data_IF_759494753477
#
_entry.id   IF_759494753477
#
_cell.length_a   1.000
_cell.length_b   1.000
_cell.length_c   1.000
_cell.angle_alpha   90.00
_cell.angle_beta   90.00
_cell.angle_gamma   90.00
#
_symmetry.space_group_name_H-M   'P 1'
#
loop_
_entity.id
_entity.type
_entity.pdbx_description
1 polymer ?
#
# COMPACT_ATOMS: atom_id res chain seq x y z
N UNK A 1 10.49 3.10 25.55
CA UNK A 1 9.16 2.58 26.39
C UNK A 1 9.40 1.52 24.79
N UNK A 2 9.23 -0.26 25.20
CA UNK A 2 9.32 -1.34 23.74
C UNK A 2 7.56 -0.71 23.38
N UNK A 3 7.59 -0.60 22.20
CA UNK A 3 6.17 -0.77 21.30
C UNK A 3 5.53 -1.69 21.81
N UNK A 4 5.11 -2.01 22.68
CA UNK A 4 4.11 -3.44 22.92
C UNK A 4 2.68 -3.50 21.74
N UNK A 5 2.56 -4.77 21.11
CA UNK A 5 1.27 -5.09 20.24
C UNK A 5 0.57 -6.03 21.31
N UNK A 6 -0.77 -6.20 20.86
CA UNK A 6 -1.62 -6.95 21.75
C UNK A 6 -1.93 -8.20 20.42
N UNK A 7 -1.70 -9.73 20.05
CA UNK A 7 -2.30 -10.82 19.21
C UNK A 7 -2.99 -11.44 20.07
N UNK A 8 -4.21 -11.55 19.77
CA UNK A 8 -5.52 -12.56 20.50
C UNK A 8 -4.50 -12.89 22.02
N UNK A 9 -4.76 -11.50 22.50
CA UNK A 9 -4.87 -11.42 24.36
C UNK A 9 -3.56 -11.57 24.37
N UNK A 10 -2.44 -11.80 23.88
CA UNK A 10 -0.86 -11.82 23.78
C UNK A 10 -0.38 -10.46 23.96
N UNK A 11 0.35 -9.98 24.74
CA UNK A 11 1.51 -8.85 24.69
C UNK A 11 2.87 -9.52 23.80
N UNK A 12 3.38 -8.84 23.07
CA UNK A 12 4.40 -9.05 22.66
C UNK A 12 5.48 -7.68 22.41
N UNK A 13 6.64 -7.57 23.00
CA UNK A 13 7.38 -6.15 22.61
C UNK A 13 7.70 -6.66 21.16
N UNK A 14 7.82 -5.35 20.36
CA UNK A 14 8.00 -5.14 19.11
C UNK A 14 9.91 -4.85 19.19
N UNK A 15 10.52 -5.66 19.05
CA UNK A 15 11.97 -5.58 18.38
C UNK A 15 12.26 -4.76 17.36
N UNK A 16 11.57 -5.46 16.47
CA UNK A 16 11.55 -4.89 14.74
C UNK A 16 10.89 -4.68 13.95
N UNK A 17 10.99 -3.88 12.90
CA UNK A 17 10.27 -4.42 11.76
C UNK A 17 10.91 -4.39 10.33
N UNK A 18 10.67 -4.96 9.67
CA UNK A 18 10.55 -5.31 7.86
C UNK A 18 9.79 -4.99 6.93
N UNK A 19 8.98 -3.50 6.72
CA UNK A 19 8.06 -3.25 6.14
C UNK A 19 7.66 -4.13 4.97
N UNK A 20 8.34 -4.15 4.11
CA UNK A 20 8.43 -4.19 2.72
C UNK A 20 9.46 -5.19 2.32
N UNK A 21 8.92 -6.25 1.61
CA UNK A 21 9.14 -7.30 0.98
C UNK A 21 8.68 -7.93 -0.14
N UNK A 22 8.76 -7.89 -1.36
CA UNK A 22 8.22 -8.06 -2.70
C UNK A 22 8.18 -9.24 -2.83
N UNK A 23 7.24 -9.63 -3.70
CA UNK A 23 6.75 -11.18 -4.10
C UNK A 23 6.67 -11.05 -6.03
N UNK A 24 8.14 -12.02 -5.59
CA UNK A 24 8.57 -12.32 -6.87
C UNK A 24 7.51 -13.14 -8.14
N UNK A 25 7.32 -13.37 -9.24
CA UNK A 25 6.68 -14.51 -9.65
C UNK A 25 7.57 -15.76 -9.85
N UNK A 26 9.13 -15.91 -9.43
CA UNK A 26 9.33 -17.49 -9.07
C UNK A 26 8.68 -17.64 -7.92
N UNK A 27 8.33 -17.15 -7.43
CA UNK A 27 8.00 -17.57 -5.50
C UNK A 27 6.56 -18.27 -5.45
N UNK A 28 5.49 -17.96 -6.43
CA UNK A 28 4.17 -17.80 -6.06
C UNK A 28 3.86 -19.26 -7.17
N UNK A 29 2.74 -19.88 -6.84
CA UNK A 29 2.35 -21.39 -7.59
C UNK A 29 1.60 -20.97 -8.74
N UNK A 30 1.95 -21.95 -9.63
CA UNK A 30 1.53 -21.74 -10.97
C UNK A 30 0.76 -21.51 -11.35
N UNK A 31 -0.59 -22.15 -10.57
CA UNK A 31 -2.03 -20.85 -10.43
C UNK A 31 -1.79 -19.85 -10.79
N UNK A 32 -0.80 -18.52 -10.37
CA UNK A 32 -1.37 -17.28 -10.07
C UNK A 32 0.34 -16.65 -10.83
N UNK A 33 1.02 -17.33 -11.63
CA UNK A 33 2.25 -17.54 -12.54
C UNK A 33 2.22 -16.72 -13.12
N UNK A 34 2.55 -15.54 -14.35
CA UNK A 34 3.16 -14.34 -15.07
C UNK A 34 4.00 -15.51 -16.35
N UNK A 35 5.01 -15.57 -15.99
CA UNK A 35 5.95 -16.01 -16.75
C UNK A 35 6.04 -17.48 -16.52
N UNK A 36 6.59 -18.34 -17.29
CA UNK A 36 6.77 -19.86 -17.97
C UNK A 36 7.46 -20.79 -16.75
N UNK A 37 8.13 -20.58 -15.33
CA UNK A 37 8.94 -21.33 -14.89
C UNK A 37 7.71 -22.08 -13.54
N UNK A 38 8.27 -23.29 -13.02
CA UNK A 38 7.16 -24.15 -12.45
C UNK A 38 7.33 -23.22 -10.83
N UNK A 39 8.03 -22.56 -10.68
CA UNK A 39 8.17 -21.62 -9.34
C UNK A 39 9.20 -22.45 -8.57
N UNK A 40 9.58 -21.42 -7.31
CA UNK A 40 10.68 -21.83 -6.27
C UNK A 40 10.00 -21.37 -5.09
N UNK A 41 9.71 -22.24 -4.75
CA UNK A 41 9.85 -22.99 -2.64
C UNK A 41 10.31 -21.57 -1.98
N UNK A 42 11.75 -20.76 -2.43
CA UNK A 42 12.40 -19.81 -2.24
C UNK A 42 11.76 -18.57 -1.89
N UNK A 43 11.48 -17.72 -0.66
CA UNK A 43 11.03 -16.72 -0.94
C UNK A 43 12.12 -15.36 -0.35
N UNK A 44 12.62 -14.61 -1.21
CA UNK A 44 13.99 -13.56 -1.16
C UNK A 44 13.01 -12.64 0.28
N UNK A 45 14.20 -12.64 1.14
CA UNK A 45 13.78 -11.40 2.20
C UNK A 45 14.94 -10.66 2.14
N UNK A 46 16.24 -10.48 1.89
CA UNK A 46 17.06 -9.00 1.31
C UNK A 46 18.42 -9.86 0.88
N UNK A 47 19.48 -8.84 0.58
CA UNK A 47 20.58 -9.03 0.64
C UNK A 47 21.56 -9.10 1.78
N UNK A 48 22.88 -9.64 2.23
CA UNK A 48 23.19 -9.93 2.76
C UNK A 48 24.07 -8.73 3.22
N UNK A 49 24.11 -8.71 4.60
CA UNK A 49 24.14 -7.21 5.15
C UNK A 49 23.84 -7.34 6.56
N UNK A 50 24.33 -6.58 7.50
CA UNK A 50 23.87 -6.36 8.62
C UNK A 50 22.11 -6.18 9.02
N UNK A 51 21.81 -5.65 8.24
CA UNK A 51 19.82 -4.96 8.64
C UNK A 51 19.31 -6.63 8.47
N UNK A 52 19.77 -7.12 7.56
CA UNK A 52 18.65 -8.76 7.24
C UNK A 52 19.54 -9.54 8.55
N UNK A 53 20.99 -9.54 9.21
CA UNK A 53 21.47 -10.32 9.63
C UNK A 53 20.93 -9.81 11.17
N UNK A 54 20.34 -9.08 11.66
CA UNK A 54 20.33 -7.98 12.60
C UNK A 54 18.83 -8.27 12.99
N UNK A 55 18.03 -8.43 11.88
CA UNK A 55 16.94 -8.82 11.93
C UNK A 55 16.27 -10.48 11.63
N UNK A 56 16.41 -11.13 10.94
CA UNK A 56 16.33 -12.59 11.05
C UNK A 56 17.29 -13.00 12.22
N UNK A 57 18.57 -12.81 12.17
CA UNK A 57 19.71 -14.14 12.78
C UNK A 57 20.84 -14.15 11.44
N UNK A 58 21.97 -14.72 12.16
CA UNK A 58 23.48 -15.20 11.76
C UNK A 58 22.86 -16.08 11.03
N UNK A 59 23.79 -16.11 10.03
CA UNK A 59 24.11 -17.02 8.63
C UNK A 59 23.85 -18.56 9.19
N UNK A 60 22.64 -19.12 8.32
CA UNK A 60 22.26 -20.49 8.66
C UNK A 60 20.85 -20.68 9.57
N UNK A 61 20.33 -18.83 9.43
CA UNK A 61 19.15 -18.86 10.88
C UNK A 61 17.97 -19.80 10.56
N UNK A 62 17.12 -19.86 11.68
CA UNK A 62 15.71 -20.62 11.28
C UNK A 62 14.89 -19.89 12.23
N UNK A 63 13.99 -19.71 11.65
CA UNK A 63 13.12 -18.25 12.69
C UNK A 63 11.43 -19.05 13.10
N UNK A 64 10.96 -19.09 13.89
CA UNK A 64 9.55 -19.24 14.22
C UNK A 64 8.26 -18.35 13.59
N UNK A 65 7.73 -18.27 11.90
CA UNK A 65 6.84 -17.39 11.53
C UNK A 65 5.44 -17.90 12.39
N UNK A 66 4.50 -16.81 12.36
CA UNK A 66 2.95 -16.54 12.60
C UNK A 66 2.35 -15.88 11.34
N UNK A 67 1.15 -16.27 10.97
CA UNK A 67 0.50 -15.35 10.59
C UNK A 67 -0.87 -15.09 10.83
N UNK A 68 -1.77 -13.97 11.09
CA UNK A 68 -3.34 -14.34 11.39
C UNK A 68 -4.36 -14.34 10.50
N UNK A 69 -5.50 -15.51 10.47
CA UNK A 69 -6.00 -15.78 9.79
C UNK A 69 -6.77 -14.22 9.12
N UNK A 70 -7.23 -13.66 9.89
CA UNK A 70 -7.84 -12.55 10.00
C UNK A 70 -7.40 -11.29 8.55
N UNK A 71 -5.84 -11.00 9.18
CA UNK A 71 -5.29 -10.37 8.02
C UNK A 71 -4.81 -10.93 6.59
N UNK A 72 -5.02 -12.49 6.85
CA UNK A 72 -5.16 -13.07 5.44
C UNK A 72 -6.52 -12.90 4.42
N UNK A 73 -7.54 -13.13 5.13
CA UNK A 73 -8.49 -12.68 4.48
C UNK A 73 -8.67 -11.47 4.05
N UNK A 74 -8.30 -10.14 4.97
CA UNK A 74 -8.18 -8.97 4.57
C UNK A 74 -7.84 -8.73 3.32
N UNK A 75 -6.13 -9.37 3.08
CA UNK A 75 -5.62 -9.31 1.83
C UNK A 75 -6.21 -9.98 0.66
N UNK A 76 -7.14 -11.22 1.05
CA UNK A 76 -8.09 -11.63 -0.18
C UNK A 76 -8.75 -10.73 -0.50
N UNK A 77 -9.78 -10.24 0.65
CA UNK A 77 -10.59 -9.28 0.27
C UNK A 77 -10.49 -7.91 -0.83
N UNK A 78 -9.04 -7.26 -0.11
CA UNK A 78 -8.13 -6.52 -1.09
C UNK A 78 -7.92 -7.22 -2.35
N UNK A 79 -7.58 -8.34 -2.18
CA UNK A 79 -6.30 -8.69 -4.24
C UNK A 79 -7.94 -9.34 -4.83
N UNK A 80 -9.22 -9.46 -4.30
CA UNK A 80 -10.58 -10.20 -4.96
C UNK A 80 -10.48 -9.58 -6.23
N UNK A 81 -10.69 -7.96 -6.86
CA UNK A 81 -10.54 -7.18 -7.69
C UNK A 81 -9.89 -8.08 -8.86
N UNK A 82 -8.33 -7.61 -8.69
CA UNK A 82 -7.95 -8.75 -9.33
C UNK A 82 -7.92 -10.27 -9.69
N UNK A 83 -8.48 -10.98 -8.60
CA UNK A 83 -8.93 -11.84 -8.94
C UNK A 83 -9.95 -12.41 -9.74
N UNK A 84 -10.69 -11.90 -9.42
CA UNK A 84 -11.96 -11.36 -10.49
C UNK A 84 -11.96 -10.78 -11.88
N UNK A 85 -10.98 -10.07 -11.81
CA UNK A 85 -10.77 -9.56 -13.22
C UNK A 85 -9.35 -9.18 -13.54
N UNK A 86 -8.33 -10.11 -13.67
CA UNK A 86 -6.93 -10.08 -13.94
C UNK A 86 -6.72 -8.78 -14.66
N UNK A 87 -5.74 -7.46 -14.18
CA UNK A 87 -4.97 -6.99 -15.33
C UNK A 87 -4.00 -7.36 -15.68
N UNK A 88 -3.04 -8.01 -14.97
CA UNK A 88 -1.93 -8.62 -14.98
C UNK A 88 -2.01 -9.94 -16.36
N UNK A 89 -1.25 -10.40 -16.85
CA UNK A 89 -1.00 -11.30 -17.92
C UNK A 89 -0.96 -12.81 -17.18
N UNK A 90 -1.70 -13.52 -16.27
CA UNK A 90 -1.80 -14.56 -15.47
C UNK A 90 -2.10 -15.66 -16.60
N UNK A 91 -0.95 -16.41 -16.43
CA UNK A 91 -1.23 -17.92 -17.75
C UNK A 91 -2.49 -18.71 -17.33
N UNK A 92 -3.33 -18.58 -16.23
CA UNK A 92 -4.59 -19.36 -15.77
C UNK A 92 -5.42 -18.30 -15.20
N UNK A 93 -5.50 -16.75 -16.19
CA UNK A 93 -6.21 -15.88 -15.72
C UNK A 93 -8.15 -16.20 -15.06
N UNK A 94 -8.47 -17.61 -16.29
CA UNK A 94 -9.59 -17.79 -15.97
C UNK A 94 -9.96 -18.61 -14.79
N UNK A 95 -8.91 -19.12 -13.92
CA UNK A 95 -9.35 -20.05 -13.01
C UNK A 95 -9.30 -19.05 -11.53
N UNK A 96 -8.70 -17.73 -11.55
CA UNK A 96 -8.25 -17.04 -10.29
C UNK A 96 -9.83 -17.06 -10.22
N UNK A 97 -11.10 -16.46 -10.38
CA UNK A 97 -12.06 -15.77 -9.58
C UNK A 97 -12.44 -17.01 -8.73
N UNK A 98 -12.75 -18.85 -9.17
CA UNK A 98 -12.61 -20.23 -8.58
C UNK A 98 -11.63 -19.85 -7.62
N UNK A 99 -10.37 -19.88 -7.73
CA UNK A 99 -9.58 -20.02 -6.73
C UNK A 99 -9.39 -19.01 -5.51
N UNK A 100 -9.97 -17.55 -5.73
CA UNK A 100 -9.94 -16.95 -4.96
C UNK A 100 -11.20 -17.39 -3.89
N UNK A 101 -12.20 -17.86 -4.35
CA UNK A 101 -13.35 -18.47 -3.29
C UNK A 101 -13.07 -19.55 -2.67
N UNK A 102 -11.99 -20.49 -3.12
CA UNK A 102 -11.83 -21.85 -2.13
C UNK A 102 -10.19 -21.44 -1.71
N UNK A 103 -10.02 -20.20 -1.61
CA UNK A 103 -9.10 -19.63 -0.73
C UNK A 103 -9.66 -19.16 0.68
N UNK A 104 -10.55 -17.91 -0.17
CA UNK A 104 -11.19 -17.69 1.03
C UNK A 104 -11.78 -18.98 1.99
N UNK A 105 -12.81 -19.65 1.56
CA UNK A 105 -12.86 -20.86 2.34
C UNK A 105 -11.69 -21.63 3.24
N UNK A 106 -10.80 -22.09 2.30
CA UNK A 106 -9.61 -22.44 2.84
C UNK A 106 -9.11 -21.52 4.25
N UNK A 107 -8.80 -20.50 4.16
CA UNK A 107 -8.61 -19.76 5.31
C UNK A 107 -9.45 -19.89 6.33
N UNK A 108 -10.76 -19.43 6.05
CA UNK A 108 -11.74 -18.98 6.87
C UNK A 108 -11.71 -20.50 7.84
N UNK A 109 -11.34 -21.63 7.41
CA UNK A 109 -11.04 -23.25 8.45
C UNK A 109 -9.84 -22.71 9.13
N UNK A 110 -8.99 -22.26 8.85
CA UNK A 110 -7.60 -21.75 9.71
C UNK A 110 -8.11 -21.53 11.20
N UNK A 111 -6.71 -22.03 11.94
CA UNK A 111 -6.61 -21.35 13.25
C UNK A 111 -6.65 -19.76 13.14
N UNK A 112 -7.21 -18.89 14.37
CA UNK A 112 -6.58 -17.37 14.60
C UNK A 112 -5.05 -17.60 14.08
N UNK A 113 -4.45 -18.39 14.83
CA UNK A 113 -3.06 -18.29 14.29
C UNK A 113 -2.32 -19.38 14.09
N UNK A 114 -1.98 -18.97 12.60
CA UNK A 114 -1.00 -19.84 11.90
C UNK A 114 0.88 -19.44 12.01
N UNK A 115 0.88 -20.36 12.86
CA UNK A 115 2.52 -20.72 12.94
C UNK A 115 3.14 -21.80 11.93
N UNK A 116 4.08 -21.61 11.52
CA UNK A 116 5.34 -22.49 10.90
C UNK A 116 6.74 -21.85 11.14
N UNK A 117 7.81 -22.88 10.61
CA UNK A 117 8.93 -22.13 10.51
C UNK A 117 9.41 -22.00 9.16
N UNK A 118 10.57 -21.16 9.18
CA UNK A 118 10.99 -21.07 8.16
C UNK A 118 12.58 -20.74 8.13
N UNK A 119 13.31 -21.52 7.16
CA UNK A 119 15.04 -21.39 7.31
C UNK A 119 15.49 -20.68 6.27
N UNK A 120 16.71 -20.10 6.84
CA UNK A 120 17.66 -19.40 5.52
C UNK A 120 17.82 -20.70 4.41
N UNK A 121 18.25 -20.16 2.91
CA UNK A 121 18.89 -21.26 1.92
C UNK A 121 20.71 -20.81 1.93
N UNK A 122 21.23 -21.49 2.13
CA UNK A 122 22.45 -21.52 2.46
C UNK A 122 22.88 -21.90 1.52
N UNK A 123 22.53 -22.76 0.61
CA UNK A 123 22.94 -23.25 -0.82
C UNK A 123 22.83 -22.72 -2.06
N UNK A 124 22.65 -21.59 -2.04
CA UNK A 124 22.52 -20.34 -2.88
C UNK A 124 23.74 -19.10 -2.86
N UNK A 125 24.27 -19.23 -3.69
CA UNK A 125 25.75 -18.48 -3.85
C UNK A 125 25.23 -16.91 -4.46
N UNK A 126 25.69 -15.70 -4.04
CA UNK A 126 25.53 -14.39 -3.88
C UNK A 126 25.09 -13.74 -3.09
N UNK A 127 24.88 -12.82 -2.83
CA UNK A 127 24.08 -11.87 -2.08
C UNK A 127 22.63 -12.15 -1.39
N UNK A 128 22.34 -12.84 -1.80
CA UNK A 128 20.41 -13.00 -1.98
C UNK A 128 20.11 -13.77 -1.09
N UNK A 129 19.85 -13.19 0.03
CA UNK A 129 19.42 -14.26 1.52
C UNK A 129 17.63 -14.47 0.82
N UNK A 130 17.54 -15.87 0.86
CA UNK A 130 16.39 -16.81 0.77
C UNK A 130 15.79 -17.34 2.00
N UNK A 131 14.46 -17.41 2.48
CA UNK A 131 14.37 -18.57 3.44
C UNK A 131 12.84 -19.65 2.49
N UNK A 132 12.79 -21.07 3.33
CA UNK A 132 12.16 -21.74 3.02
C UNK A 132 11.54 -22.68 3.73
N UNK A 133 9.97 -23.52 3.82
CA UNK A 133 9.87 -24.46 5.04
C UNK A 133 9.25 -24.97 4.07
N UNK A 134 10.47 -26.13 4.01
CA UNK A 134 10.22 -27.83 2.97
C UNK A 134 8.63 -28.06 3.62
N UNK A 135 7.53 -29.07 2.53
CA UNK A 135 6.43 -29.55 3.03
C UNK A 135 5.63 -28.65 4.06
N UNK A 136 5.84 -27.34 4.64
CA UNK A 136 5.11 -27.25 5.68
C UNK A 136 3.65 -26.03 4.45
N UNK A 137 2.30 -26.56 4.81
CA UNK A 137 1.25 -26.02 4.26
C UNK A 137 1.03 -24.82 4.50
N UNK A 138 1.40 -24.04 5.50
CA UNK A 138 1.05 -22.87 5.84
C UNK A 138 1.97 -21.50 5.21
N UNK A 139 3.73 -21.96 4.77
CA UNK A 139 4.31 -21.31 4.15
C UNK A 139 4.11 -21.60 2.86
N UNK A 140 3.34 -22.80 2.49
CA UNK A 140 2.59 -23.03 1.19
C UNK A 140 1.51 -22.16 1.02
N UNK A 141 1.12 -21.95 1.65
CA UNK A 141 0.02 -20.90 1.19
C UNK A 141 -0.23 -19.64 1.14
N UNK A 142 1.43 -18.98 1.71
CA UNK A 142 2.07 -17.62 1.38
C UNK A 142 2.05 -17.82 -0.76
N UNK A 143 2.51 -18.94 -0.78
CA UNK A 143 2.63 -19.14 -2.61
C UNK A 143 1.23 -19.17 -3.28
N UNK A 144 0.32 -19.93 -2.51
CA UNK A 144 -0.87 -20.16 -3.24
C UNK A 144 -1.79 -18.70 -3.67
N UNK A 145 -1.59 -18.00 -2.33
CA UNK A 145 -2.99 -16.73 -2.22
C UNK A 145 -2.46 -15.16 -2.99
N UNK A 146 -0.67 -15.32 -2.71
CA UNK A 146 -0.04 -14.43 -3.22
C UNK A 146 -0.17 -14.40 -5.06
N UNK A 147 -0.18 -12.93 -5.04
CA UNK A 147 -0.12 -12.37 -6.97
C UNK A 147 0.95 -11.62 -7.28
N UNK A 148 1.75 -12.39 -8.18
CA UNK A 148 3.38 -11.19 -8.67
C UNK A 148 2.91 -9.72 -8.67
N UNK A 149 3.92 -9.20 -8.27
CA UNK A 149 4.38 -7.72 -8.75
C UNK A 149 2.91 -6.78 -7.65
N UNK A 150 2.41 -7.23 -7.38
CA UNK A 150 1.49 -6.58 -6.68
C UNK A 150 1.55 -7.11 -4.97
N UNK A 151 1.62 -8.19 -4.48
CA UNK A 151 1.48 -8.81 -3.29
C UNK A 151 2.98 -8.43 -2.62
N UNK A 152 3.01 -8.02 -0.95
CA UNK A 152 4.28 -7.50 -0.35
C UNK A 152 3.80 -8.46 0.66
N UNK A 153 4.90 -8.79 1.53
CA UNK A 153 5.19 -9.21 2.76
C UNK A 153 5.41 -8.25 3.76
N UNK A 154 5.21 -8.12 5.23
CA UNK A 154 5.55 -7.17 5.87
C UNK A 154 6.17 -8.40 6.95
N UNK A 155 7.10 -8.27 7.72
CA UNK A 155 7.77 -8.72 8.97
C UNK A 155 7.89 -8.15 9.97
N UNK A 156 7.22 -8.35 11.26
CA UNK A 156 7.47 -7.71 12.60
C UNK A 156 8.26 -8.55 13.61
N UNK A 157 9.24 -8.57 14.00
CA UNK A 157 10.06 -8.95 15.19
C UNK A 157 9.70 -9.27 16.52
N UNK A 158 9.30 -10.27 16.86
CA UNK A 158 8.26 -10.04 17.98
C UNK A 158 8.81 -10.82 19.68
N UNK A 159 8.91 -10.18 20.78
CA UNK A 159 9.32 -10.94 21.40
C UNK A 159 8.32 -11.53 22.58
N UNK A 160 7.72 -12.70 22.98
CA UNK A 160 6.97 -12.81 23.98
C UNK A 160 7.49 -12.73 25.29
N UNK A 161 6.15 -12.54 26.45
CA UNK A 161 6.55 -12.35 27.77
C UNK A 161 7.57 -13.48 28.41
N UNK A 162 8.20 -14.73 27.77
CA UNK A 162 9.32 -15.34 28.11
C UNK A 162 10.60 -15.64 27.70
N UNK A 163 10.60 -14.15 26.83
CA UNK A 163 11.91 -13.81 26.37
C UNK A 163 11.88 -14.12 24.54
N UNK A 164 10.74 -15.64 24.08
CA UNK A 164 10.94 -16.39 22.83
C UNK A 164 10.81 -15.34 21.36
N UNK A 165 11.23 -15.22 20.40
CA UNK A 165 11.15 -14.75 19.31
C UNK A 165 10.62 -15.50 18.57
N UNK A 166 9.74 -14.59 17.48
CA UNK A 166 8.71 -14.63 16.50
C UNK A 166 8.65 -14.09 15.66
N UNK A 167 8.36 -14.33 14.34
CA UNK A 167 8.12 -13.05 13.13
C UNK A 167 6.76 -13.13 12.73
N UNK A 168 6.00 -12.10 12.88
CA UNK A 168 4.59 -12.54 12.44
C UNK A 168 4.80 -11.79 11.57
N UNK A 169 4.19 -12.08 10.05
CA UNK A 169 4.11 -12.07 8.78
C UNK A 169 2.89 -11.50 8.26
N UNK A 170 2.57 -10.35 7.74
CA UNK A 170 1.58 -9.94 7.07
C UNK A 170 1.43 -9.45 5.39
N UNK A 171 0.77 -10.14 4.64
CA UNK A 171 0.69 -9.60 3.25
C UNK A 171 -0.16 -8.40 2.98
N UNK A 172 -0.10 -8.01 2.22
CA UNK A 172 -1.26 -6.41 1.45
C UNK A 172 -0.72 -6.02 0.69
N UNK A 173 -1.52 -5.28 -0.26
CA UNK A 173 -1.50 -5.32 -1.62
C UNK A 173 -0.97 -3.53 -1.76
N UNK A 174 0.01 -3.60 -2.65
CA UNK A 174 0.36 -2.02 -3.66
C UNK A 174 -0.05 -1.41 -4.68
N UNK A 175 -1.07 -1.09 -5.19
CA UNK A 175 -1.02 -0.81 -6.20
C UNK A 175 -0.76 0.09 -6.68
N UNK A 176 1.00 0.56 -6.65
CA UNK A 176 1.70 1.51 -7.27
C UNK A 176 0.94 3.12 -6.97
N UNK A 177 0.68 3.10 -5.95
CA UNK A 177 0.11 4.33 -5.15
C UNK A 177 -1.25 4.65 -5.59
N UNK A 178 -2.04 3.99 -6.22
CA UNK A 178 -4.18 3.85 -6.38
C UNK A 178 -4.09 3.00 -5.18
N UNK A 179 -5.02 3.74 -4.57
CA UNK A 179 -5.80 3.00 -3.72
C UNK A 179 -7.05 1.60 -4.15
N UNK A 180 -7.48 2.15 -5.62
CA UNK A 180 -8.27 1.22 -5.88
C UNK A 180 -8.07 0.35 -7.18
N UNK A 181 -8.36 -1.01 -7.14
CA UNK A 181 -7.72 -1.79 -8.58
C UNK A 181 -8.56 -0.93 -10.05
N UNK A 182 -8.23 -0.81 -10.92
CA UNK A 182 -8.82 -0.28 -11.95
C UNK A 182 -9.98 -0.92 -12.44
N UNK A 183 -10.04 -2.41 -12.50
CA UNK A 183 -11.38 -2.87 -12.51
C UNK A 183 -12.74 -2.81 -11.65
N UNK A 184 -12.41 -1.92 -9.85
CA UNK A 184 -13.40 -1.62 -9.26
C UNK A 184 -13.37 -0.57 -9.85
N UNK A 185 -12.89 0.49 -9.99
CA UNK A 185 -13.48 1.99 -10.89
C UNK A 185 -14.30 1.70 -11.99
N UNK A 186 -13.81 0.38 -12.62
CA UNK A 186 -14.75 -0.09 -14.06
C UNK A 186 -16.30 -0.68 -13.65
N UNK A 187 -16.20 -1.49 -11.98
CA UNK A 187 -17.27 -2.17 -11.31
C UNK A 187 -18.05 -1.29 -10.97
N UNK A 188 -17.45 -0.03 -10.21
CA UNK A 188 -18.24 1.02 -9.79
C UNK A 188 -19.02 1.76 -11.42
N UNK A 189 -18.00 1.67 -12.32
CA UNK A 189 -18.96 2.83 -13.53
C UNK A 189 -20.01 1.31 -14.08
N UNK A 190 -19.70 0.18 -13.78
CA UNK A 190 -20.65 -0.60 -14.92
C UNK A 190 -22.07 -1.12 -13.81
N UNK A 191 -22.05 -0.82 -12.12
CA UNK A 191 -22.98 -1.06 -11.60
C UNK A 191 -23.74 0.33 -11.55
N UNK A 192 -23.10 1.34 -11.84
CA UNK A 192 -24.03 2.51 -12.59
C UNK A 192 -24.85 2.45 -13.57
N UNK A 193 -23.55 1.54 -14.57
CA UNK A 193 -24.70 1.08 -15.88
C UNK A 193 -25.95 0.10 -15.97
N UNK A 194 -26.26 -0.31 -14.91
CA UNK A 194 -27.21 -1.51 -14.44
C UNK A 194 -28.46 -1.15 -13.89
N UNK A 195 -28.80 -0.34 -12.61
CA UNK A 195 -29.85 -0.19 -12.09
C UNK A 195 -30.38 1.10 -13.38
N UNK A 196 -31.44 1.10 -13.71
CA UNK A 196 -32.03 2.16 -14.61
C UNK A 196 -31.62 3.38 -14.20
N UNK A 197 -30.66 3.85 -14.04
CA UNK A 197 -30.36 5.93 -14.21
C UNK A 197 -31.01 6.06 -15.20
N UNK A 198 -31.52 7.65 -14.87
CA UNK A 198 -32.01 8.46 -15.88
C UNK A 198 -30.99 8.90 -16.49
N UNK A 199 -31.50 9.31 -17.62
CA UNK A 199 -30.53 9.57 -18.91
C UNK A 199 -29.39 10.57 -18.43
N UNK A 200 -29.58 11.35 -17.40
CA UNK A 200 -28.49 12.62 -16.63
C UNK A 200 -27.46 11.90 -15.91
N UNK A 201 -27.62 10.69 -15.56
CA UNK A 201 -26.06 10.03 -14.97
C UNK A 201 -25.12 9.57 -15.47
N UNK A 202 -25.59 8.90 -17.14
CA UNK A 202 -24.58 8.12 -17.43
C UNK A 202 -23.93 9.57 -18.55
N UNK A 203 -24.57 11.07 -18.28
CA UNK A 203 -23.50 12.06 -18.62
C UNK A 203 -22.72 12.33 -17.40
N UNK A 204 -22.73 12.09 -16.43
CA UNK A 204 -21.79 12.80 -15.06
C UNK A 204 -20.72 11.80 -15.29
N UNK A 205 -20.78 10.35 -15.46
CA UNK A 205 -19.67 9.66 -15.69
C UNK A 205 -18.85 9.77 -16.51
N UNK A 206 -19.39 10.15 -17.75
CA UNK A 206 -18.63 11.07 -19.12
C UNK A 206 -17.90 11.92 -18.74
N UNK A 207 -18.41 12.59 -17.67
CA UNK A 207 -18.14 14.07 -16.95
C UNK A 207 -17.49 13.90 -15.84
N UNK A 208 -17.43 12.71 -15.28
CA UNK A 208 -16.23 12.20 -14.25
C UNK A 208 -15.04 12.34 -14.69
N UNK A 209 -14.79 11.24 -15.93
CA UNK A 209 -13.47 10.66 -16.62
C UNK A 209 -12.75 12.14 -17.79
N UNK A 210 -13.76 12.52 -18.35
CA UNK A 210 -13.46 13.97 -18.67
C UNK A 210 -13.06 15.24 -17.78
N UNK A 211 -14.00 14.99 -16.38
CA UNK A 211 -13.64 16.04 -15.60
C UNK A 211 -12.18 15.74 -14.57
N UNK A 212 -12.21 14.68 -14.44
CA UNK A 212 -10.59 14.60 -14.15
C UNK A 212 -9.64 14.62 -15.02
N UNK A 213 -9.49 14.64 -16.19
CA UNK A 213 -8.91 14.76 -17.85
C UNK A 213 -8.83 16.75 -17.22
N UNK A 214 -10.26 17.37 -17.31
CA UNK A 214 -9.94 18.52 -17.00
C UNK A 214 -9.32 19.08 -15.76
N UNK A 215 -9.67 18.58 -14.82
CA UNK A 215 -9.79 19.15 -13.24
C UNK A 215 -7.76 18.85 -13.14
N UNK A 216 -6.84 17.78 -13.67
CA UNK A 216 -5.83 17.78 -14.04
C UNK A 216 -5.19 19.07 -14.98
N UNK A 217 -6.19 19.30 -16.17
CA UNK A 217 -5.38 20.34 -16.63
C UNK A 217 -5.87 21.66 -16.32
N UNK A 218 -6.52 21.88 -15.82
CA UNK A 218 -6.84 23.16 -14.90
C UNK A 218 -5.66 23.30 -13.57
N UNK A 219 -5.29 22.17 -13.26
CA UNK A 219 -3.92 22.34 -12.30
C UNK A 219 -3.08 22.71 -13.02
N UNK A 220 -3.27 22.10 -14.05
CA UNK A 220 -1.74 22.38 -14.81
C UNK A 220 -1.48 23.60 -15.47
N UNK A 221 -2.89 23.93 -15.98
CA UNK A 221 -3.19 25.45 -16.42
C UNK A 221 -2.57 26.47 -15.13
N UNK A 222 -2.74 26.10 -13.81
CA UNK A 222 -2.67 27.45 -12.85
C UNK A 222 -1.62 26.85 -12.24
N UNK A 223 -0.83 25.62 -12.57
CA UNK A 223 0.57 25.64 -11.26
C UNK A 223 0.99 24.39 -12.67
N UNK A 224 1.75 24.10 -13.22
CA UNK A 224 2.30 23.55 -14.12
C UNK A 224 3.41 22.22 -13.34
N UNK A 225 4.04 22.46 -12.34
CA UNK A 225 4.52 22.10 -11.29
C UNK A 225 4.85 21.78 -10.23
N UNK A 226 5.27 21.15 -9.57
CA UNK A 226 4.75 20.99 -7.64
C UNK A 226 5.73 21.92 -7.25
N UNK A 227 4.78 22.95 -6.40
CA UNK A 227 5.21 23.76 -5.88
C UNK A 227 6.65 23.40 -5.02
N UNK A 228 6.61 22.74 -4.25
CA UNK A 228 7.55 22.12 -3.27
C UNK A 228 9.11 21.94 -3.72
N UNK A 229 9.02 21.08 -4.80
CA UNK A 229 10.46 20.48 -5.56
C UNK A 229 10.44 21.02 -6.52
N UNK A 230 9.30 21.80 -7.36
CA UNK A 230 9.55 22.62 -8.27
C UNK A 230 9.65 21.72 -9.88
N UNK A 231 9.61 20.32 -9.24
CA UNK A 231 9.66 19.48 -10.64
C UNK A 231 8.23 19.61 -11.28
N UNK A 232 8.44 19.66 -12.61
CA UNK A 232 8.03 20.11 -13.86
C UNK A 232 7.56 18.46 -14.57
N UNK A 233 8.35 17.77 -14.85
CA UNK A 233 7.91 16.55 -15.65
C UNK A 233 6.46 16.17 -15.47
N UNK A 234 5.30 16.15 -15.95
CA UNK A 234 4.35 15.95 -16.34
C UNK A 234 4.11 14.32 -15.52
N UNK A 235 4.67 13.41 -15.88
CA UNK A 235 4.90 11.68 -15.44
C UNK A 235 4.88 11.40 -13.89
N UNK A 236 5.54 12.77 -12.93
CA UNK A 236 6.12 12.92 -11.93
C UNK A 236 4.98 13.35 -10.98
N UNK A 237 3.59 14.21 -11.63
CA UNK A 237 2.88 15.24 -10.82
C UNK A 237 1.63 14.17 -11.15
N UNK A 238 1.54 14.13 -9.67
CA UNK A 238 0.34 13.63 -8.92
C UNK A 238 -1.23 14.92 -8.94
N UNK A 239 -2.30 14.48 -9.60
CA UNK A 239 -3.11 15.98 -9.04
C UNK A 239 -3.73 15.30 -7.75
N UNK A 240 -3.63 16.04 -6.78
CA UNK A 240 -3.60 15.67 -5.31
C UNK A 240 -4.55 16.47 -4.89
N UNK A 241 -5.90 15.65 -4.21
CA UNK A 241 -6.96 16.69 -4.10
C UNK A 241 -6.72 17.07 -2.09
N UNK A 242 -7.29 18.51 -2.43
CA UNK A 242 -6.91 19.21 -0.89
C UNK A 242 -8.18 18.34 0.03
N UNK A 243 -9.25 18.59 -0.43
CA UNK A 243 -10.59 17.97 0.13
C UNK A 243 -10.64 16.51 -0.21
N UNK A 244 -10.41 15.47 0.27
CA UNK A 244 -10.10 14.38 -0.45
C UNK A 244 -11.93 14.10 -0.94
N UNK A 245 -11.36 12.84 -2.13
CA UNK A 245 -12.54 13.33 -2.88
C UNK A 245 -13.64 11.93 -2.40
N UNK A 246 -13.82 11.17 -1.58
CA UNK A 246 -14.78 10.74 -0.51
C UNK A 246 -15.65 11.79 0.32
N UNK A 247 -15.06 13.15 0.32
CA UNK A 247 -15.80 13.91 1.52
C UNK A 247 -16.19 15.20 0.48
N UNK A 248 -15.95 15.22 -0.68
CA UNK A 248 -16.08 16.36 -1.96
C UNK A 248 -17.73 16.04 -2.30
N UNK A 249 -18.10 17.05 -2.65
CA UNK A 249 -19.27 17.17 -3.67
C UNK A 249 -19.08 17.08 -5.51
N UNK A 250 -19.97 16.52 -6.09
CA UNK A 250 -19.77 16.46 -7.37
C UNK A 250 -19.34 17.68 -8.32
N UNK A 251 -19.33 18.74 -7.91
CA UNK A 251 -18.61 20.08 -8.27
C UNK A 251 -17.36 20.46 -7.74
N UNK A 252 -17.31 19.76 -6.14
CA UNK A 252 -16.21 20.50 -5.51
C UNK A 252 -14.59 19.02 -6.45
N UNK A 253 -15.08 17.98 -6.60
CA UNK A 253 -14.80 17.26 -7.44
C UNK A 253 -13.59 17.36 -8.63
N UNK A 254 -14.27 18.23 -9.43
CA UNK A 254 -14.05 18.51 -10.77
C UNK A 254 -13.26 19.59 -10.82
N UNK A 255 -13.74 20.45 -9.31
CA UNK A 255 -13.12 21.59 -9.32
C UNK A 255 -11.22 21.64 -9.25
N UNK A 256 -10.56 22.71 -10.09
CA UNK A 256 -9.07 22.71 -10.00
C UNK A 256 -8.66 23.66 -8.78
N UNK A 257 -8.99 24.32 -8.14
CA UNK A 257 -9.17 25.09 -6.41
C UNK A 257 -9.39 24.34 -5.36
N UNK A 258 -9.89 22.47 -5.50
CA UNK A 258 -9.88 21.54 -4.66
C UNK A 258 -8.50 20.69 -5.38
N UNK A 259 -7.78 21.13 -5.77
CA UNK A 259 -6.01 20.32 -6.09
C UNK A 259 -4.53 20.93 -5.72
N UNK A 260 -3.91 20.50 -5.89
CA UNK A 260 -2.30 20.33 -5.92
C UNK A 260 -1.58 19.42 -6.70
N UNK A 261 -1.05 20.01 -7.42
CA UNK A 261 -0.02 18.95 -8.22
C UNK A 261 1.24 19.05 -7.43
N UNK A 262 1.60 17.43 -7.13
CA UNK A 262 2.58 17.06 -6.27
C UNK A 262 3.68 15.97 -6.73
N UNK A 263 4.25 15.87 -5.85
CA UNK A 263 5.19 14.53 -6.40
C UNK A 263 5.00 13.43 -5.75
N UNK A 264 5.50 12.46 -6.19
CA UNK A 264 4.41 11.52 -5.01
C UNK A 264 5.30 11.35 -3.74
N UNK A 265 6.11 11.40 -3.18
CA UNK A 265 6.45 11.37 -2.02
C UNK A 265 5.65 12.89 -0.82
N UNK A 266 5.73 14.15 -2.01
CA UNK A 266 4.99 15.10 -0.75
C UNK A 266 3.08 15.09 -1.12
N UNK A 267 3.10 14.54 -2.57
CA UNK A 267 1.74 14.09 -2.68
C UNK A 267 1.36 13.26 -1.26
N UNK A 268 1.59 12.12 -1.61
CA UNK A 268 1.63 10.47 -0.15
C UNK A 268 1.75 11.54 1.57
N UNK A 269 2.45 12.38 1.48
CA UNK A 269 2.77 13.20 2.30
C UNK A 269 1.82 13.98 3.02
N UNK A 270 1.05 14.45 2.18
CA UNK A 270 -0.02 15.50 2.31
C UNK A 270 -0.80 14.54 2.64
N UNK A 271 -1.39 13.66 0.94
CA UNK A 271 -2.73 12.44 1.86
C UNK A 271 -3.18 11.73 3.10
N UNK A 272 -1.84 11.85 4.08
CA UNK A 272 -1.56 10.89 4.79
C UNK A 272 -2.07 11.92 6.14
N UNK A 273 -1.80 13.39 5.97
CA UNK A 273 -2.37 14.43 6.76
C UNK A 273 -0.64 15.09 7.81
N UNK A 274 0.36 14.22 6.99
CA UNK A 274 1.90 14.39 7.59
C UNK A 274 2.43 15.83 7.67
N UNK A 275 1.99 15.74 6.13
CA UNK A 275 2.14 17.72 6.05
C UNK A 275 1.04 18.68 5.41
N UNK A 276 0.88 19.62 5.63
CA UNK A 276 0.13 20.68 5.42
C UNK A 276 0.38 22.00 4.86
N UNK A 277 -0.39 23.14 4.64
CA UNK A 277 0.21 24.25 4.67
C UNK A 277 -1.08 25.18 5.00
N UNK A 278 -0.49 26.17 5.44
CA UNK A 278 -1.21 27.51 5.98
C UNK A 278 -1.76 28.50 5.15
N UNK A 279 -2.73 29.84 5.94
CA UNK A 279 -3.26 30.59 4.62
C UNK A 279 -1.74 31.24 4.14
N UNK A 280 -0.68 31.53 4.98
CA UNK A 280 0.64 32.33 4.45
C UNK A 280 1.22 31.58 3.97
N UNK A 281 0.95 30.52 3.23
CA UNK A 281 2.00 29.45 2.91
C UNK A 281 3.07 28.50 3.42
N UNK A 282 3.08 28.66 4.52
CA UNK A 282 4.20 27.65 5.21
C UNK A 282 3.75 26.37 5.29
N UNK A 283 4.50 25.13 4.87
CA UNK A 283 4.01 24.13 5.32
C UNK A 283 4.27 23.87 7.10
N UNK A 284 3.02 23.38 7.19
CA UNK A 284 3.03 22.73 8.96
C UNK A 284 3.23 21.52 8.09
N UNK A 285 4.18 20.63 9.54
CA UNK A 285 4.71 19.29 9.48
C UNK A 285 4.34 19.03 10.87
N UNK A 286 3.62 17.66 11.21
CA UNK A 286 3.02 16.73 11.73
C UNK A 286 4.03 16.65 12.36
N UNK A 287 3.70 16.86 13.99
CA UNK A 287 4.55 16.21 15.11
C UNK A 287 4.16 14.67 15.25
N UNK A 288 4.32 13.83 14.50
CA UNK A 288 4.25 12.49 14.66
C UNK A 288 5.62 11.98 13.60
N UNK A 289 5.99 12.84 12.37
CA UNK A 289 7.18 12.79 11.98
C UNK A 289 8.31 12.69 13.05
N UNK A 290 9.17 11.64 12.51
CA UNK A 290 10.75 11.81 13.21
C UNK A 290 11.23 12.88 12.75
N UNK A 291 12.38 13.47 13.09
CA UNK A 291 13.38 14.36 12.93
C UNK A 291 14.08 14.21 11.67
N UNK A 292 14.49 12.20 12.05
CA UNK A 292 15.10 12.10 11.30
C UNK A 292 14.69 11.56 10.20
N UNK A 293 12.96 11.25 9.70
CA UNK A 293 12.23 11.38 8.78
C UNK A 293 12.45 12.86 8.07
N UNK A 294 12.25 13.73 8.97
CA UNK A 294 11.82 15.31 8.11
C UNK A 294 13.54 15.67 7.47
N UNK A 295 14.21 15.11 8.13
CA UNK A 295 15.66 15.33 7.61
C UNK A 295 15.84 14.78 6.18
N UNK A 296 15.57 13.71 6.16
CA UNK A 296 15.76 12.80 4.66
C UNK A 296 14.71 13.13 3.56
N UNK A 297 13.69 13.30 3.91
CA UNK A 297 12.93 14.15 2.91
C UNK A 297 12.66 15.91 2.75
N UNK A 298 13.70 16.17 3.22
CA UNK A 298 13.80 17.85 3.44
C UNK A 298 12.75 18.38 3.64
N UNK A 299 11.78 17.93 5.06
CA UNK A 299 11.05 18.65 5.49
C UNK A 299 11.22 19.70 6.75
N UNK A 300 10.94 20.84 6.41
CA UNK A 300 10.99 22.08 7.38
C UNK A 300 9.45 22.46 7.65
N UNK A 301 9.18 22.77 9.07
CA UNK A 301 8.36 23.28 9.44
C UNK A 301 8.24 24.45 9.36
N UNK A 302 7.29 25.03 8.90
CA UNK A 302 6.90 26.87 8.80
C UNK A 302 7.65 27.20 7.26
N UNK A 303 8.63 26.19 6.77
CA UNK A 303 9.18 26.58 5.28
C UNK A 303 8.10 27.30 4.46
N UNK A 304 7.91 28.43 4.09
CA UNK A 304 7.11 29.38 2.83
C UNK A 304 7.77 28.48 1.89
N UNK A 305 6.35 28.28 1.10
CA UNK A 305 6.46 27.68 -0.10
C UNK A 305 5.91 28.99 -0.73
N UNK A 306 6.54 29.63 -1.77
CA UNK A 306 5.97 30.80 -2.88
C UNK A 306 5.22 30.97 -3.69
N UNK A 307 5.35 29.54 -4.73
CA UNK A 307 4.61 29.35 -5.20
C UNK A 307 3.14 28.37 -5.32
N UNK A 308 3.06 27.88 -3.78
CA UNK A 308 1.76 27.36 -3.54
C UNK A 308 0.75 28.36 -3.86
N UNK A 309 -0.60 27.37 -4.82
CA UNK A 309 -1.63 28.87 -5.37
C UNK A 309 -2.69 28.51 -4.80
N UNK A 310 -2.23 29.32 -3.35
CA UNK A 310 -3.62 29.09 -2.23
C UNK A 310 -4.72 29.84 -2.44
N UNK A 311 -4.90 30.74 -4.09
CA UNK A 311 -5.93 31.23 -4.31
C UNK A 311 -7.30 30.87 -4.44
N UNK A 312 -8.13 30.97 -4.40
CA UNK A 312 -9.74 30.07 -4.05
C UNK A 312 -9.13 28.71 -3.65
N UNK A 313 -8.33 28.56 -2.71
CA UNK A 313 -7.91 26.81 -1.88
C UNK A 313 -8.22 26.91 -0.52
N UNK A 314 -8.72 28.42 -0.02
CA UNK A 314 -8.15 28.28 1.09
C UNK A 314 -8.99 27.41 2.35
N UNK A 315 -10.41 27.32 1.66
CA UNK A 315 -11.40 27.09 2.15
C UNK A 315 -11.40 25.11 2.17
N UNK A 316 -10.50 24.86 1.37
CA UNK A 316 -10.44 23.17 1.02
C UNK A 316 -9.42 23.00 1.78
N UNK A 317 -8.09 23.98 2.21
CA UNK A 317 -6.94 23.90 3.00
C UNK A 317 -7.16 24.08 4.40
N UNK A 318 -8.19 24.69 5.14
CA UNK A 318 -8.90 24.35 6.17
C UNK A 318 -9.63 23.32 6.40
N UNK A 319 -10.46 22.76 5.53
CA UNK A 319 -10.77 21.16 5.65
C UNK A 319 -9.73 20.45 5.71
N UNK A 320 -8.75 20.20 5.20
CA UNK A 320 -7.84 19.58 5.05
C UNK A 320 -6.55 19.67 6.43
N UNK A 321 -6.77 20.46 7.23
CA UNK A 321 -5.71 20.98 8.02
C UNK A 321 -6.86 20.51 9.45
N UNK A 322 -8.39 20.93 9.60
CA UNK A 322 -9.02 20.16 10.66
C UNK A 322 -9.33 19.06 10.33
N UNK A 323 -9.14 18.16 9.28
CA UNK A 323 -9.98 16.77 8.78
C UNK A 323 -8.85 15.72 8.91
N UNK A 324 -8.22 16.36 8.20
CA UNK A 324 -6.35 15.70 8.27
C UNK A 324 -5.89 15.03 8.69
N UNK A 325 -5.27 16.78 8.92
CA UNK A 325 -3.88 17.06 9.55
C UNK A 325 -3.89 16.94 10.71
N UNK A 326 -4.90 17.82 11.44
CA UNK A 326 -5.37 17.69 13.20
C UNK A 326 -5.57 16.01 13.51
N UNK A 327 -5.99 15.37 12.77
CA UNK A 327 -6.70 13.85 13.37
C UNK A 327 -5.14 12.81 13.01
N UNK A 328 -4.18 13.03 12.22
CA UNK A 328 -3.65 12.05 11.85
C UNK A 328 -2.66 11.43 13.05
N UNK A 329 -3.10 10.84 14.21
CA UNK A 329 -2.58 10.44 15.47
C UNK A 329 -3.25 9.45 15.80
#
# INVERSE_FOLDING_TARGET
>A
MADEILIEGKRFAVIDAKEKMTIADSFVMPSNKLGSGNGEAKFYVGNEGTEVRDFFGPHGFSINCFMLRDDLLKYLEATEPEYRKPEQPYRRAENLPRLWQERVEKIRRLPEIISFPAQEQIQISGPRIYINSIGNQYYSLIREVSLPNITYIAAIKLRDSVGSISYYLRLFVDYFGNQEHPSEVADAAAKIANENIPATEKEQLSKARIGQGKYRDGLLHECPFCPITMVSDDRLLIASHIKPWKDSSDVERIDSKNGLLLTPTYDKLFDLGLITFDNDKRMLVSPFLSRMTCSKLSLVDKRVITHLPLEGRKTYMEYHRDVKFNRAG
#
